data_IF_189823711357
#
_entry.id   IF_189823711357
#
_cell.length_a   1.000
_cell.length_b   1.000
_cell.length_c   1.000
_cell.angle_alpha   90.00
_cell.angle_beta   90.00
_cell.angle_gamma   90.00
#
_symmetry.space_group_name_H-M   'P 1'
#
loop_
_entity.id
_entity.type
_entity.pdbx_description
1 polymer ?
#
# COMPACT_ATOMS: atom_id res chain seq x y z
N UNK A 1 -14.76 9.35 -5.71
CA UNK A 1 -14.83 8.33 -4.98
C UNK A 1 -13.73 7.43 -4.65
N UNK A 2 -13.24 6.67 -5.20
CA UNK A 2 -11.69 6.09 -5.05
C UNK A 2 -10.63 7.05 -4.80
N UNK A 3 -10.58 8.15 -5.14
CA UNK A 3 -9.32 8.97 -4.88
C UNK A 3 -9.59 9.36 -3.60
N UNK A 4 -10.81 9.87 -3.04
CA UNK A 4 -11.02 10.39 -1.44
C UNK A 4 -10.36 9.35 -0.45
N UNK A 5 -10.69 7.86 -0.95
CA UNK A 5 -10.26 6.58 -0.31
C UNK A 5 -8.69 6.39 -0.21
N UNK A 6 -8.16 6.73 -1.12
CA UNK A 6 -6.41 7.30 -2.07
C UNK A 6 -5.76 8.00 -0.59
N UNK A 7 -6.58 9.16 -0.73
CA UNK A 7 -6.22 10.49 -0.49
C UNK A 7 -6.36 10.06 1.59
N UNK A 8 -7.37 9.41 1.79
CA UNK A 8 -7.34 9.39 3.42
C UNK A 8 -6.37 8.07 3.78
N UNK A 9 -6.30 6.79 3.03
CA UNK A 9 -4.83 6.51 3.61
C UNK A 9 -3.68 6.92 3.57
N UNK A 10 -3.38 7.68 2.60
CA UNK A 10 -2.38 8.26 2.69
C UNK A 10 -1.87 9.43 3.74
N UNK A 11 -3.12 10.04 3.65
CA UNK A 11 -2.96 11.44 5.18
C UNK A 11 -2.66 10.09 6.04
N UNK A 12 -3.43 9.05 6.83
CA UNK A 12 -3.24 8.24 7.46
C UNK A 12 -1.77 7.77 8.06
N UNK A 13 -1.48 7.47 6.97
CA UNK A 13 0.26 6.59 6.67
C UNK A 13 1.50 7.74 6.94
N UNK A 14 0.60 9.10 6.08
CA UNK A 14 1.67 9.83 6.68
C UNK A 14 1.70 10.78 7.71
N UNK A 15 0.52 10.38 8.24
CA UNK A 15 0.42 11.63 10.16
C UNK A 15 1.44 10.18 10.91
N UNK A 16 1.24 8.89 10.42
CA UNK A 16 2.37 8.06 11.47
C UNK A 16 3.72 8.42 11.40
N UNK A 17 4.38 8.87 9.94
CA UNK A 17 5.05 9.24 9.97
C UNK A 17 6.23 10.24 10.67
N UNK A 18 5.00 11.30 10.34
CA UNK A 18 5.14 12.82 10.70
C UNK A 18 5.16 12.73 12.14
N UNK A 19 4.66 11.40 13.29
CA UNK A 19 4.01 11.71 14.84
C UNK A 19 6.16 11.22 14.95
N UNK A 20 6.16 10.02 14.64
CA UNK A 20 7.35 9.51 14.61
C UNK A 20 8.72 10.29 14.57
N UNK A 21 8.76 10.77 13.34
CA UNK A 21 10.26 11.58 13.03
C UNK A 21 9.93 12.91 13.03
N UNK A 22 8.79 13.78 13.01
CA UNK A 22 8.78 14.89 13.19
C UNK A 22 9.17 15.96 12.09
N UNK A 23 10.26 15.68 11.15
CA UNK A 23 10.30 16.11 10.19
C UNK A 23 9.23 16.93 8.96
N UNK A 24 9.86 18.06 8.33
CA UNK A 24 9.11 18.80 7.54
C UNK A 24 9.87 18.36 6.35
N UNK A 25 10.64 17.73 5.71
CA UNK A 25 11.07 16.99 4.87
C UNK A 25 10.88 16.48 3.86
N UNK A 26 11.01 16.00 2.72
CA UNK A 26 9.53 15.60 1.57
C UNK A 26 9.61 13.76 2.00
N UNK A 27 10.48 13.27 3.01
CA UNK A 27 9.93 12.08 3.58
C UNK A 27 8.93 11.74 3.83
N UNK A 28 8.31 12.60 4.30
CA UNK A 28 6.74 12.62 4.81
C UNK A 28 5.88 11.98 3.74
N UNK A 29 5.86 11.93 2.11
CA UNK A 29 5.46 11.49 1.10
C UNK A 29 5.62 10.65 0.66
N UNK A 30 7.00 10.22 0.66
CA UNK A 30 7.40 8.90 -0.04
C UNK A 30 7.14 7.91 0.99
N UNK A 31 7.40 8.07 2.63
CA UNK A 31 6.77 7.02 2.87
C UNK A 31 5.26 6.17 2.30
N UNK A 32 4.26 6.91 2.97
CA UNK A 32 3.10 6.36 2.71
C UNK A 32 2.76 5.74 1.21
N UNK A 33 3.55 6.45 0.35
CA UNK A 33 3.33 6.42 -1.29
C UNK A 33 4.14 4.95 -1.51
N UNK A 34 5.46 4.51 -0.41
CA UNK A 34 5.84 3.49 -0.99
C UNK A 34 5.27 2.13 0.16
N UNK A 35 4.45 2.57 1.02
CA UNK A 35 3.34 1.43 2.06
C UNK A 35 2.29 1.42 0.98
N UNK A 36 1.84 2.21 0.23
CA UNK A 36 0.17 1.93 -0.45
C UNK A 36 1.19 1.24 -1.81
N UNK A 37 1.50 1.51 -2.04
CA UNK A 37 2.43 0.72 -3.39
C UNK A 37 2.70 -0.64 -3.33
N UNK A 38 3.79 -1.38 -2.24
CA UNK A 38 3.90 -2.19 -1.67
C UNK A 38 2.77 -2.71 -1.31
N UNK A 39 1.40 -2.71 -0.82
CA UNK A 39 0.69 -3.40 -0.53
C UNK A 39 -0.60 -3.86 -1.59
N UNK A 40 -0.83 -2.62 -2.53
CA UNK A 40 -1.25 -3.21 -3.73
C UNK A 40 -0.50 -3.89 -4.52
N UNK A 41 1.15 -4.12 -4.85
CA UNK A 41 1.62 -5.01 -5.55
C UNK A 41 1.99 -5.99 -4.58
N UNK A 42 1.57 -6.98 -3.89
CA UNK A 42 1.65 -7.85 -3.15
C UNK A 42 0.68 -8.86 -3.31
N UNK A 43 -0.67 -7.65 -3.24
CA UNK A 43 -2.08 -8.41 -3.28
C UNK A 43 -2.06 -8.62 -5.10
N UNK A 44 -1.81 -7.51 -5.48
CA UNK A 44 -1.90 -8.00 -7.13
C UNK A 44 -0.95 -9.27 -7.77
N UNK A 45 0.40 -8.77 -7.23
CA UNK A 45 1.43 -10.30 -7.50
C UNK A 45 0.86 -11.42 -6.95
N UNK A 46 -0.07 -11.72 -5.76
CA UNK A 46 -0.59 -12.63 -5.46
C UNK A 46 -1.62 -13.29 -6.20
N UNK A 47 -2.57 -12.52 -6.91
CA UNK A 47 -3.84 -13.14 -7.66
C UNK A 47 -3.31 -13.42 -8.96
N UNK A 48 -2.05 -12.45 -9.17
CA UNK A 48 -1.57 -12.69 -10.91
C UNK A 48 -0.34 -14.09 -10.77
N UNK A 49 -0.12 -14.59 -9.64
CA UNK A 49 0.33 -16.18 -9.35
C UNK A 49 -0.60 -17.38 -9.17
N UNK A 50 -1.56 -16.83 -9.08
CA UNK A 50 -3.03 -17.85 -9.06
C UNK A 50 -3.37 -17.85 -10.16
N UNK A 51 -3.13 -17.25 -11.33
CA UNK A 51 -3.84 -16.80 -12.73
C UNK A 51 -3.19 -17.57 -13.65
N UNK A 52 -2.02 -16.88 -13.44
CA UNK A 52 -0.35 -17.04 -14.08
C UNK A 52 0.73 -17.23 -13.68
N UNK A 53 1.81 -17.87 -14.36
CA UNK A 53 3.16 -17.93 -14.08
C UNK A 53 3.67 -16.43 -14.62
N UNK A 54 3.58 -15.63 -13.73
CA UNK A 54 4.57 -14.45 -14.10
C UNK A 54 5.77 -14.37 -14.38
N UNK A 55 6.60 -14.18 -15.32
CA UNK A 55 8.09 -14.10 -15.41
C UNK A 55 8.82 -13.15 -14.78
N UNK A 56 10.05 -13.36 -14.65
CA UNK A 56 11.13 -13.14 -13.42
C UNK A 56 10.81 -11.64 -13.15
N UNK A 57 10.60 -10.33 -14.33
CA UNK A 57 10.56 -9.36 -14.44
C UNK A 57 9.24 -8.52 -14.22
N UNK A 58 8.11 -9.53 -13.80
CA UNK A 58 7.06 -9.00 -14.03
C UNK A 58 6.79 -8.66 -12.50
N UNK A 59 7.24 -8.73 -11.26
CA UNK A 59 7.27 -7.95 -10.05
C UNK A 59 8.10 -6.61 -9.87
N UNK A 60 9.11 -6.49 -10.78
CA UNK A 60 9.55 -5.18 -10.48
C UNK A 60 8.69 -3.72 -11.77
N UNK A 61 8.71 -4.53 -12.77
CA UNK A 61 7.23 -3.27 -13.72
C UNK A 61 6.43 -3.22 -12.63
N UNK A 62 5.80 -4.48 -11.77
CA UNK A 62 4.36 -3.92 -10.75
C UNK A 62 4.74 -2.90 -10.08
N UNK A 63 6.32 -3.19 -9.05
CA UNK A 63 6.64 -2.41 -8.12
C UNK A 63 6.80 -0.95 -8.51
N UNK A 64 7.39 -0.98 -10.12
CA UNK A 64 7.83 0.24 -10.54
C UNK A 64 6.31 1.18 -10.82
N UNK A 65 5.51 0.50 -11.47
CA UNK A 65 4.21 0.86 -11.93
C UNK A 65 2.86 1.66 -11.08
N UNK A 66 2.73 0.91 -9.48
CA UNK A 66 2.74 1.75 -8.92
C UNK A 66 2.95 2.55 -7.93
N UNK A 67 4.45 2.31 -7.78
CA UNK A 67 4.92 3.55 -7.12
C UNK A 67 4.97 4.87 -8.28
N UNK A 68 4.92 4.91 -9.12
CA UNK A 68 5.15 5.60 -10.27
C UNK A 68 3.22 6.28 -10.31
N UNK A 69 2.31 5.63 -10.64
CA UNK A 69 0.69 5.94 -9.93
C UNK A 69 0.43 6.88 -8.72
N UNK A 70 0.63 6.44 -7.89
CA UNK A 70 0.78 6.61 -5.93
C UNK A 70 1.64 8.07 -6.40
N UNK A 71 2.45 8.09 -6.49
CA UNK A 71 3.42 9.58 -6.26
C UNK A 71 2.94 10.58 -7.66
N UNK A 72 2.06 10.21 -8.74
CA UNK A 72 1.46 11.25 -9.69
C UNK A 72 0.57 11.90 -9.28
N UNK A 73 -0.42 10.95 -8.34
CA UNK A 73 -1.35 11.25 -7.90
C UNK A 73 -1.31 12.26 -6.73
N UNK A 74 -0.16 11.99 -5.67
CA UNK A 74 -0.18 12.35 -4.86
C UNK A 74 0.98 13.99 -4.86
N UNK A 75 1.65 13.88 -5.95
CA UNK A 75 2.78 14.84 -5.77
C UNK A 75 2.15 16.41 -5.48
N UNK A 76 1.12 16.64 -5.94
CA UNK A 76 0.27 18.29 -5.45
C UNK A 76 0.16 18.22 -4.48
N UNK A 77 -0.21 17.16 -3.40
CA UNK A 77 -0.56 17.44 -1.96
C UNK A 77 0.56 17.81 -1.14
N UNK A 78 0.60 19.12 -0.68
CA UNK A 78 0.87 19.81 0.92
C UNK A 78 1.25 19.13 1.97
N UNK A 79 2.65 19.83 3.03
CA UNK A 79 2.65 18.86 3.98
C UNK A 79 1.56 19.40 5.18
N UNK A 80 1.43 20.81 4.64
CA UNK A 80 -0.16 21.51 5.47
C UNK A 80 -1.11 20.83 5.27
N UNK A 81 -1.97 20.73 4.46
CA UNK A 81 -2.67 20.03 3.81
C UNK A 81 -2.65 18.46 4.55
N UNK A 82 -2.02 17.87 4.49
CA UNK A 82 -1.40 16.58 5.82
C UNK A 82 -2.21 16.98 6.54
N UNK A 83 -1.85 17.52 7.06
CA UNK A 83 -1.52 17.69 8.85
C UNK A 83 -3.17 17.95 9.33
N UNK A 84 -3.28 19.53 8.32
CA UNK A 84 -4.92 19.54 8.46
C UNK A 84 -6.12 18.49 7.94
N UNK A 85 -5.63 17.72 7.55
CA UNK A 85 -6.70 16.81 6.32
C UNK A 85 -7.61 15.73 7.58
N UNK A 86 -8.63 15.83 7.71
CA UNK A 86 -9.16 15.15 9.45
C UNK A 86 -9.49 13.64 8.55
N UNK A 87 -9.14 12.91 10.18
CA UNK A 87 -9.74 11.81 10.05
C UNK A 87 -9.81 11.44 11.51
N UNK A 88 -10.98 10.80 11.34
CA UNK A 88 -11.95 10.51 12.17
C UNK A 88 -11.47 9.23 13.47
N UNK A 89 -11.74 8.84 14.48
CA UNK A 89 -10.91 7.86 15.28
C UNK A 89 -11.50 6.92 15.00
N UNK A 90 -12.81 6.55 13.88
CA UNK A 90 -13.62 5.26 13.49
C UNK A 90 -12.49 5.27 12.37
N UNK A 91 -13.01 5.90 10.97
CA UNK A 91 -11.66 5.46 10.24
C UNK A 91 -9.94 4.94 10.14
N UNK A 92 -9.71 5.96 11.70
CA UNK A 92 -8.43 5.21 11.58
C UNK A 92 -8.52 3.53 11.89
N UNK A 93 -9.52 3.05 12.79
CA UNK A 93 -9.71 2.06 13.29
C UNK A 93 -10.44 0.98 12.20
N UNK A 94 -10.78 1.66 10.95
CA UNK A 94 -11.43 0.80 9.76
C UNK A 94 -9.95 0.78 9.04
N UNK A 95 -9.38 1.73 8.84
CA UNK A 95 -8.09 1.33 8.38
C UNK A 95 -6.98 0.30 8.54
N UNK A 96 -7.22 0.65 10.09
CA UNK A 96 -6.09 -0.65 10.94
C UNK A 96 -6.61 -1.80 10.77
N UNK A 97 -8.05 -2.11 10.44
CA UNK A 97 -8.54 -3.57 11.00
C UNK A 97 -8.41 -3.77 8.92
N UNK A 98 -8.49 -2.82 8.39
CA UNK A 98 -8.35 -3.46 6.90
C UNK A 98 -6.92 -3.94 6.19
N UNK A 99 -6.24 -3.30 7.06
CA UNK A 99 -4.50 -3.73 7.00
C UNK A 99 -4.13 -4.85 7.66
N UNK A 100 -4.82 -5.21 8.76
CA UNK A 100 -4.82 -6.74 9.56
C UNK A 100 -5.44 -7.52 8.90
N UNK A 101 -6.45 -7.95 7.97
CA UNK A 101 -7.51 -8.86 7.53
C UNK A 101 -6.40 -9.07 6.10
N UNK A 102 -5.83 -7.98 5.71
CA UNK A 102 -5.03 -7.86 4.47
C UNK A 102 -3.91 -8.58 4.54
N UNK A 103 -2.92 -8.42 5.72
CA UNK A 103 -2.02 -8.74 6.05
C UNK A 103 -2.50 -10.70 6.08
N UNK A 104 -3.50 -10.77 6.55
CA UNK A 104 -3.78 -12.21 7.25
C UNK A 104 -4.64 -13.25 6.16
N UNK A 105 -4.90 -12.44 5.50
CA UNK A 105 -5.20 -13.45 3.90
C UNK A 105 -4.03 -13.29 2.95
N UNK A 106 -3.15 -12.26 2.86
CA UNK A 106 -2.16 -12.85 2.19
C UNK A 106 -1.14 -13.54 2.55
N UNK A 107 -1.03 -13.45 3.99
CA UNK A 107 -0.22 -14.84 4.35
C UNK A 107 -0.42 -16.32 4.33
N UNK A 108 -2.31 -16.03 4.83
CA UNK A 108 -3.13 -17.94 4.03
C UNK A 108 -2.48 -17.80 2.74
N UNK A 109 -2.94 -17.03 2.07
CA UNK A 109 -2.49 -16.85 0.68
C UNK A 109 -1.14 -17.47 -0.13
N UNK A 110 -0.06 -16.92 0.60
CA UNK A 110 0.92 -16.87 0.12
C UNK A 110 1.22 -18.98 0.69
N UNK A 111 0.92 -19.32 1.62
CA UNK A 111 1.14 -20.42 2.10
C UNK A 111 0.46 -21.59 1.22
N UNK A 112 -0.88 -21.18 0.29
CA UNK A 112 -1.55 -22.37 -0.26
C UNK A 112 -0.83 -22.21 -1.88
N UNK A 113 -0.48 -20.82 -2.07
CA UNK A 113 0.40 -20.92 -3.43
C UNK A 113 1.52 -21.75 -3.53
N UNK A 114 2.65 -21.51 -1.94
CA UNK A 114 3.43 -22.66 -1.82
C UNK A 114 3.28 -23.84 -1.77
N UNK A 115 1.95 -24.14 -1.30
CA UNK A 115 1.75 -25.73 -1.22
C UNK A 115 1.51 -26.11 -2.64
N UNK A 116 0.44 -25.69 -3.53
CA UNK A 116 0.28 -25.64 -4.85
C UNK A 116 1.84 -26.15 -5.76
N UNK A 117 2.55 -24.98 -5.52
CA UNK A 117 4.12 -24.78 -5.98
C UNK A 117 4.37 -26.41 -6.19
N UNK A 118 4.62 -26.42 -4.53
CA UNK A 118 4.75 -27.84 -4.06
C UNK A 118 4.57 -29.19 -4.52
N UNK A 119 3.23 -29.31 -4.92
CA UNK A 119 2.44 -30.44 -5.10
C UNK A 119 2.63 -30.50 -6.71
N UNK A 120 2.93 -29.14 -7.76
CA UNK A 120 3.06 -29.52 -9.29
C UNK A 120 4.10 -29.59 -9.96
N UNK A 121 5.66 -29.44 -8.92
CA UNK A 121 7.03 -29.68 -9.07
C UNK A 121 7.54 -30.39 -8.27
#
# INVERSE_FOLDING_TARGET
MIIKIIELVFAFFSKMYIFFYKERGEYWRIFPVIIMSTIVMINLQLIMSFLFSPGKYFILGLATFWLFIFHTLIKKREYNWVVQYPISRKQKVIIVLVLIIDVLVVAVLSVVSRNIYIATH
#
